data_IF_462702153431
#
_entry.id   IF_462702153431
#
_cell.length_a   1.000
_cell.length_b   1.000
_cell.length_c   1.000
_cell.angle_alpha   90.00
_cell.angle_beta   90.00
_cell.angle_gamma   90.00
#
_symmetry.space_group_name_H-M   'P 1'
#
loop_
_entity.id
_entity.type
_entity.pdbx_description
1 polymer ?
#
# COMPACT_ATOMS: atom_id res chain seq x y z
N UNK A 1 7.95 -30.51 -7.81
CA UNK A 1 6.55 -29.47 -7.47
C UNK A 1 6.32 -28.99 -6.27
N UNK A 2 5.20 -29.44 -5.30
CA UNK A 2 4.26 -29.15 -4.02
C UNK A 2 5.74 -28.85 -3.01
N UNK A 3 6.54 -29.64 -3.04
CA UNK A 3 7.99 -29.33 -1.68
C UNK A 3 8.42 -28.26 -1.66
N UNK A 4 8.87 -27.51 -2.55
CA UNK A 4 9.30 -26.43 -3.81
C UNK A 4 8.56 -25.26 -3.45
N UNK A 5 7.21 -25.11 -3.51
CA UNK A 5 6.54 -23.95 -3.30
C UNK A 5 6.35 -23.81 -1.86
N UNK A 6 6.18 -25.01 -1.33
CA UNK A 6 5.97 -24.94 0.33
C UNK A 6 7.18 -24.06 1.05
N UNK A 7 8.68 -24.63 0.46
CA UNK A 7 9.54 -24.02 0.98
C UNK A 7 9.73 -22.64 0.78
N UNK A 8 9.68 -21.67 -0.41
CA UNK A 8 9.50 -20.62 -0.65
C UNK A 8 8.86 -20.11 0.17
N UNK A 9 7.38 -20.30 0.24
CA UNK A 9 6.37 -19.65 0.68
C UNK A 9 6.64 -19.46 2.26
N UNK A 10 7.29 -20.55 2.97
CA UNK A 10 8.05 -20.46 4.46
C UNK A 10 8.96 -19.66 4.55
N UNK A 11 9.84 -19.31 3.66
CA UNK A 11 10.65 -18.40 3.92
C UNK A 11 10.44 -16.64 3.71
N UNK A 12 9.23 -16.72 2.87
CA UNK A 12 8.82 -15.26 2.80
C UNK A 12 7.51 -14.78 3.75
N UNK A 13 7.39 -15.91 4.30
CA UNK A 13 6.63 -15.41 5.35
C UNK A 13 7.12 -15.42 6.74
N UNK A 14 8.52 -15.69 6.80
CA UNK A 14 9.40 -15.82 7.74
C UNK A 14 9.49 -14.69 7.69
N UNK A 15 10.30 -14.41 6.07
CA UNK A 15 10.96 -12.79 5.91
C UNK A 15 9.80 -11.72 6.37
N UNK A 16 8.65 -11.94 5.64
CA UNK A 16 7.49 -10.99 6.08
C UNK A 16 7.49 -10.32 7.77
N UNK A 17 7.02 -11.80 8.66
CA UNK A 17 6.87 -11.23 9.82
C UNK A 17 8.51 -10.46 10.26
N UNK A 18 9.23 -10.67 9.95
CA UNK A 18 10.97 -10.34 10.54
C UNK A 18 11.01 -8.78 10.08
N UNK A 19 10.71 -8.64 8.82
CA UNK A 19 10.58 -7.62 8.35
C UNK A 19 9.70 -6.23 8.99
N UNK A 20 8.72 -6.67 9.04
CA UNK A 20 7.61 -6.19 9.96
C UNK A 20 8.54 -5.90 11.62
N UNK A 21 8.72 -6.67 12.23
CA UNK A 21 9.10 -6.72 13.38
C UNK A 21 10.80 -5.50 13.90
N UNK A 22 11.36 -6.00 12.76
CA UNK A 22 12.84 -5.64 12.95
C UNK A 22 13.30 -4.80 11.79
N UNK A 23 12.67 -4.08 11.18
CA UNK A 23 13.20 -3.73 10.04
C UNK A 23 13.97 -4.38 9.13
N UNK A 24 13.90 -3.54 7.58
CA UNK A 24 15.06 -4.11 6.60
C UNK A 24 15.92 -4.38 7.29
N UNK A 25 17.04 -3.28 7.72
CA UNK A 25 18.03 -3.52 8.26
C UNK A 25 18.12 -4.04 9.50
N UNK A 26 17.45 -4.67 10.70
CA UNK A 26 17.75 -5.56 11.86
C UNK A 26 17.49 -7.09 10.98
N UNK A 27 16.92 -7.58 10.08
CA UNK A 27 16.58 -8.44 9.36
C UNK A 27 17.74 -8.96 8.99
N UNK A 28 18.10 -10.13 9.04
CA UNK A 28 19.34 -11.19 8.44
C UNK A 28 18.44 -12.35 7.76
N UNK A 29 19.59 -12.89 6.23
CA UNK A 29 19.01 -14.23 6.29
C UNK A 29 19.49 -15.61 7.02
N UNK A 30 20.12 -15.41 8.16
CA UNK A 30 20.62 -16.38 8.25
C UNK A 30 18.66 -16.69 10.14
N UNK A 31 18.31 -15.25 10.29
CA UNK A 31 17.41 -15.30 11.33
C UNK A 31 16.09 -15.82 10.59
N UNK A 32 16.28 -15.02 9.18
CA UNK A 32 15.22 -15.83 7.66
C UNK A 32 14.78 -17.26 8.10
N UNK A 33 16.36 -17.55 7.68
CA UNK A 33 16.41 -18.85 7.42
C UNK A 33 15.87 -19.95 8.82
N UNK A 34 16.46 -19.38 10.06
CA UNK A 34 16.06 -20.28 11.19
C UNK A 34 14.65 -20.30 11.86
N UNK A 35 13.98 -19.05 11.35
CA UNK A 35 12.13 -18.71 11.41
C UNK A 35 11.29 -19.74 10.35
N UNK A 36 11.78 -19.85 9.24
CA UNK A 36 11.27 -20.64 7.94
C UNK A 36 11.45 -22.20 8.50
N UNK A 37 12.29 -22.24 9.55
CA UNK A 37 12.23 -23.95 9.34
C UNK A 37 13.15 -24.73 8.51
N UNK A 38 14.34 -23.70 7.79
CA UNK A 38 14.74 -23.80 6.35
C UNK A 38 16.52 -23.70 6.82
N UNK A 39 17.84 -24.56 6.49
CA UNK A 39 19.19 -24.40 6.82
C UNK A 39 19.52 -22.90 5.64
N UNK A 40 20.56 -22.65 5.98
CA UNK A 40 20.79 -21.16 5.09
C UNK A 40 21.43 -21.84 3.51
N UNK A 41 22.06 -22.75 3.80
CA UNK A 41 21.97 -23.32 2.56
C UNK A 41 20.80 -23.35 1.26
N UNK A 42 19.72 -23.89 2.22
CA UNK A 42 18.26 -23.75 1.32
C UNK A 42 17.88 -22.46 1.16
N UNK A 43 17.91 -21.75 2.20
CA UNK A 43 17.61 -20.23 1.84
C UNK A 43 17.89 -19.63 0.55
N UNK A 44 19.48 -19.82 0.77
CA UNK A 44 20.45 -19.34 -0.41
C UNK A 44 20.29 -19.98 -1.86
N UNK A 45 19.65 -21.34 -1.65
CA UNK A 45 19.47 -21.39 -2.95
C UNK A 45 17.78 -20.81 -3.70
N UNK A 46 17.26 -20.53 -2.76
CA UNK A 46 15.87 -19.92 -3.48
C UNK A 46 16.79 -18.29 -3.44
N UNK A 47 16.99 -17.68 -3.25
CA UNK A 47 17.07 -16.65 -2.82
C UNK A 47 18.45 -16.32 -2.22
N UNK A 48 19.47 -15.63 -3.69
CA UNK A 48 20.51 -15.46 -3.53
C UNK A 48 21.22 -14.44 -2.69
N UNK A 49 19.83 -13.41 -1.81
CA UNK A 49 20.25 -12.16 -1.48
C UNK A 49 19.21 -11.68 -0.50
N UNK A 50 19.11 -11.01 0.23
CA UNK A 50 18.27 -10.51 1.25
C UNK A 50 17.00 -9.42 0.41
N UNK A 51 18.01 -8.20 -0.26
CA UNK A 51 17.03 -7.77 -1.23
C UNK A 51 16.52 -8.73 -1.90
N UNK A 52 16.55 -9.55 -2.66
CA UNK A 52 15.45 -10.44 -3.70
C UNK A 52 14.57 -10.98 -2.07
N UNK A 53 14.55 -11.65 -1.27
CA UNK A 53 13.61 -11.95 -0.27
C UNK A 53 12.51 -10.56 -0.36
N UNK A 54 13.21 -9.50 0.16
CA UNK A 54 12.57 -8.68 0.29
C UNK A 54 11.32 -8.14 -1.08
N UNK A 55 12.06 -7.79 -2.26
CA UNK A 55 11.77 -7.34 -2.91
C UNK A 55 9.95 -8.17 -3.46
N UNK A 56 10.35 -9.84 -3.41
CA UNK A 56 9.45 -10.37 -3.17
C UNK A 56 7.91 -10.59 -2.07
N UNK A 57 8.50 -10.17 -1.07
CA UNK A 57 7.58 -9.76 -0.01
C UNK A 57 6.93 -9.19 -0.35
N UNK A 58 7.57 -7.39 -1.01
CA UNK A 58 6.64 -6.24 -1.66
C UNK A 58 5.88 -6.66 -2.59
N UNK A 59 6.48 -7.16 -3.68
CA UNK A 59 5.46 -8.12 -4.32
C UNK A 59 4.27 -8.05 -4.30
N UNK A 60 4.18 -9.24 -3.43
CA UNK A 60 2.95 -9.81 -2.72
C UNK A 60 2.43 -8.63 -2.05
N UNK A 61 2.45 -7.53 -1.34
CA UNK A 61 1.55 -6.49 -1.11
C UNK A 61 0.73 -5.34 -1.91
N UNK A 62 1.94 -5.27 -3.06
CA UNK A 62 1.49 -4.54 -4.05
C UNK A 62 0.70 -5.38 -4.94
N UNK A 63 0.40 -6.63 -5.37
CA UNK A 63 -0.47 -7.04 -5.80
C UNK A 63 -1.79 -7.22 -4.82
N UNK A 64 -1.92 -7.12 -3.77
CA UNK A 64 -2.86 -7.56 -2.85
C UNK A 64 -3.73 -6.41 -2.62
N UNK A 65 -2.55 -5.06 -2.68
CA UNK A 65 -3.32 -3.90 -2.70
C UNK A 65 -3.89 -3.23 -4.23
N UNK A 66 -3.26 -3.70 -5.52
CA UNK A 66 -3.77 -3.56 -6.75
C UNK A 66 -5.66 -4.66 -6.72
N UNK A 67 -5.09 -5.63 -6.19
CA UNK A 67 -6.85 -6.55 -6.17
C UNK A 67 -7.37 -5.82 -5.74
N UNK A 68 -7.60 -5.57 -4.30
CA UNK A 68 -8.64 -4.96 -3.31
C UNK A 68 -9.13 -3.60 -4.05
N UNK A 69 -8.46 -2.36 -4.70
CA UNK A 69 -8.63 -1.41 -5.13
C UNK A 69 -8.94 -1.40 -6.71
N UNK A 70 -8.88 -2.78 -7.23
CA UNK A 70 -9.71 -2.80 -8.43
C UNK A 70 -10.91 -3.29 -8.41
N UNK A 71 -11.48 -3.96 -7.45
CA UNK A 71 -12.51 -4.20 -7.11
C UNK A 71 -13.77 -2.90 -6.87
N UNK A 72 -13.06 -1.95 -6.69
CA UNK A 72 -13.76 -0.39 -6.29
C UNK A 72 -14.10 0.21 -7.55
N UNK A 73 -13.21 -0.06 -8.50
CA UNK A 73 -13.06 0.63 -9.99
C UNK A 73 -13.91 0.16 -11.13
N UNK A 74 -15.01 -0.16 -10.88
CA UNK A 74 -15.87 -0.39 -11.39
C UNK A 74 -16.30 0.74 -12.75
N UNK A 75 -16.54 0.09 -13.45
CA UNK A 75 -16.53 1.25 -14.76
C UNK A 75 -18.47 1.47 -14.99
N UNK A 76 -19.32 1.03 -14.27
CA UNK A 76 -20.50 1.48 -14.28
C UNK A 76 -20.92 2.56 -12.93
N UNK A 77 -19.55 2.46 -12.18
CA UNK A 77 -19.69 3.76 -10.94
C UNK A 77 -19.54 5.25 -11.32
N UNK A 78 -19.93 6.02 -11.12
CA UNK A 78 -20.09 7.29 -11.52
C UNK A 78 -17.96 8.14 -10.52
N UNK A 79 -17.53 8.88 -11.34
CA UNK A 79 -16.35 9.04 -11.21
C UNK A 79 -16.38 9.61 -10.14
N UNK A 80 -16.86 9.93 -9.09
CA UNK A 80 -17.53 10.54 -7.37
C UNK A 80 -17.21 9.12 -6.52
N UNK A 81 -18.21 8.54 -6.45
CA UNK A 81 -18.20 7.66 -6.50
C UNK A 81 -17.08 6.12 -6.08
N UNK A 82 -16.69 6.14 -7.29
CA UNK A 82 -14.95 5.42 -7.22
C UNK A 82 -14.18 6.32 -6.37
N UNK A 83 -13.98 7.21 -6.56
CA UNK A 83 -12.68 7.83 -6.25
C UNK A 83 -12.89 7.82 -4.96
N UNK A 84 -14.19 8.01 -3.97
CA UNK A 84 -14.66 7.79 -2.34
C UNK A 84 -14.33 6.33 -1.96
N UNK A 85 -14.75 5.48 -2.95
CA UNK A 85 -14.90 4.18 -2.39
C UNK A 85 -13.01 3.87 -2.77
N UNK A 86 -12.49 4.29 -3.67
CA UNK A 86 -11.02 3.90 -3.57
C UNK A 86 -10.17 4.27 -2.24
N UNK A 87 -10.67 5.86 -1.97
CA UNK A 87 -9.73 6.22 -0.69
C UNK A 87 -10.91 5.41 0.73
N UNK A 88 -11.44 5.15 0.83
CA UNK A 88 -12.33 4.37 1.79
C UNK A 88 -11.44 2.93 1.99
N UNK A 89 -11.47 2.59 0.83
CA UNK A 89 -10.37 0.92 0.84
C UNK A 89 -8.98 1.04 0.90
N UNK A 90 -8.49 2.07 0.43
CA UNK A 90 -6.75 2.57 0.52
C UNK A 90 -6.61 2.83 2.02
N UNK A 91 -7.46 3.52 2.85
CA UNK A 91 -7.11 4.05 4.00
C UNK A 91 -7.64 2.45 4.62
N UNK A 92 -8.33 1.78 4.83
CA UNK A 92 -8.66 0.24 5.28
C UNK A 92 -7.16 -0.85 5.08
N UNK A 93 -6.80 -0.89 3.87
CA UNK A 93 -5.43 -1.30 3.67
C UNK A 93 -4.56 -1.00 4.15
N UNK A 94 -4.16 0.45 4.53
CA UNK A 94 -3.07 1.11 5.40
C UNK A 94 -3.39 0.60 6.49
N UNK A 95 -4.55 0.69 7.25
CA UNK A 95 -4.89 0.34 8.59
C UNK A 95 -4.59 -1.13 8.88
N UNK A 96 -4.78 -1.69 8.06
CA UNK A 96 -4.17 -3.68 7.98
C UNK A 96 -3.03 -3.81 7.96
N UNK A 97 -2.60 -3.02 7.13
CA UNK A 97 -0.98 -2.66 6.80
C UNK A 97 0.02 -1.67 6.86
N UNK A 98 0.38 -1.26 8.49
CA UNK A 98 0.73 -0.65 9.30
C UNK A 98 2.36 -1.15 9.45
N UNK A 99 2.88 -1.94 9.17
CA UNK A 99 4.31 -2.93 9.07
C UNK A 99 4.78 -2.44 7.69
N UNK A 100 4.10 -2.96 7.01
CA UNK A 100 4.22 -2.71 5.15
C UNK A 100 4.57 -1.67 5.10
N UNK A 101 3.52 -0.61 5.55
CA UNK A 101 3.72 0.78 4.89
C UNK A 101 5.25 1.05 5.24
N UNK A 102 5.46 1.06 6.98
CA UNK A 102 6.33 1.63 7.62
C UNK A 102 7.76 1.10 6.89
N UNK A 103 7.87 -0.38 6.68
CA UNK A 103 8.44 -1.30 5.72
C UNK A 103 9.29 -0.10 4.57
N UNK A 104 7.75 0.03 3.49
CA UNK A 104 8.20 0.69 2.36
C UNK A 104 8.73 2.40 2.33
N UNK A 105 8.75 2.86 3.37
CA UNK A 105 9.05 3.67 3.56
C UNK A 105 10.55 4.05 4.04
N UNK A 106 10.79 3.26 5.39
CA UNK A 106 12.09 2.82 5.16
C UNK A 106 13.12 2.64 4.12
N UNK A 107 12.67 1.84 3.38
CA UNK A 107 13.38 1.12 2.30
C UNK A 107 13.57 2.43 0.98
N UNK A 108 11.90 3.10 0.86
CA UNK A 108 12.56 4.66 0.24
C UNK A 108 13.28 5.49 0.23
N UNK A 109 13.65 5.59 1.62
CA UNK A 109 14.51 6.47 2.22
C UNK A 109 15.97 5.81 2.26
N UNK A 110 16.36 5.01 2.45
CA UNK A 110 17.14 4.00 2.68
C UNK A 110 17.91 3.06 1.51
N UNK A 111 17.13 2.72 0.27
CA UNK A 111 17.25 2.04 -0.20
C UNK A 111 16.22 2.50 -1.79
N UNK A 112 16.65 3.59 -1.98
CA UNK A 112 15.73 3.80 -3.16
C UNK A 112 15.38 2.90 -4.34
N UNK A 113 16.95 2.44 -4.38
CA UNK A 113 17.20 1.50 -5.82
C UNK A 113 16.47 0.38 -5.77
N UNK A 114 15.75 0.09 -4.78
CA UNK A 114 15.11 -1.45 -4.64
C UNK A 114 13.58 -0.85 -5.14
N UNK A 115 13.58 -0.06 -5.17
CA UNK A 115 11.69 0.44 -5.73
C UNK A 115 12.15 0.93 -6.91
N UNK A 116 13.13 0.87 -8.03
CA UNK A 116 13.20 1.25 -9.39
C UNK A 116 12.72 0.34 -10.09
N UNK A 117 12.96 -1.14 -9.68
CA UNK A 117 12.37 -2.15 -10.42
C UNK A 117 11.01 -2.07 -10.71
N UNK A 118 10.58 -1.72 -9.50
CA UNK A 118 8.84 -1.53 -9.24
C UNK A 118 8.37 -0.50 -10.36
N UNK A 119 9.52 0.81 -10.91
CA UNK A 119 9.00 2.13 -11.70
C UNK A 119 8.51 1.28 -12.55
N UNK A 120 8.92 0.11 -13.55
CA UNK A 120 8.91 -0.27 -14.65
C UNK A 120 7.67 -1.02 -14.94
N UNK A 121 7.58 -2.26 -13.91
CA UNK A 121 6.58 -3.02 -13.46
C UNK A 121 5.19 -2.59 -13.05
N UNK A 122 5.08 -1.20 -11.95
CA UNK A 122 3.87 -0.65 -11.65
C UNK A 122 3.57 0.64 -12.71
N UNK A 123 4.81 0.89 -13.56
CA UNK A 123 4.30 1.74 -14.78
C UNK A 123 3.78 0.66 -15.54
N UNK A 124 4.03 -0.17 -16.35
CA UNK A 124 2.77 -1.08 -17.14
C UNK A 124 1.55 -1.63 -16.58
N UNK A 125 1.77 -1.96 -14.92
CA UNK A 125 0.18 -2.57 -14.35
C UNK A 125 -0.78 -1.52 -14.22
N UNK A 126 0.29 0.39 -13.34
CA UNK A 126 -0.27 1.31 -13.16
C UNK A 126 -0.85 1.92 -14.71
N UNK A 127 0.12 2.24 -15.66
CA UNK A 127 -0.20 2.52 -16.39
C UNK A 127 -1.56 2.30 -17.45
N UNK A 128 -1.70 1.19 -17.39
CA UNK A 128 -3.13 1.00 -18.52
C UNK A 128 -4.38 1.17 -17.53
N UNK A 129 -4.07 0.23 -16.29
CA UNK A 129 -5.54 1.31 -15.25
C UNK A 129 -5.43 2.64 -15.03
N UNK A 130 -4.15 3.68 -14.71
CA UNK A 130 -4.10 5.21 -15.22
C UNK A 130 -4.49 5.49 -16.13
N UNK A 131 -4.40 5.05 -17.22
CA UNK A 131 -4.80 5.74 -19.17
C UNK A 131 -6.04 5.31 -19.23
N UNK A 132 -6.75 4.56 -18.35
CA UNK A 132 -8.45 4.14 -18.48
C UNK A 132 -9.30 5.22 -17.60
N UNK A 133 -8.64 5.20 -16.21
CA UNK A 133 -9.17 6.40 -15.38
C UNK A 133 -9.03 7.81 -15.76
N UNK A 134 -8.05 8.01 -16.06
CA UNK A 134 -7.59 9.17 -16.76
C UNK A 134 -8.41 10.02 -17.74
N UNK A 135 -8.61 9.18 -18.96
CA UNK A 135 -10.11 9.21 -19.91
C UNK A 135 -11.18 9.64 -19.37
N UNK A 136 -11.85 8.75 -18.05
CA UNK A 136 -13.05 8.79 -17.52
C UNK A 136 -13.12 10.01 -16.63
N UNK A 137 -11.87 10.33 -15.88
CA UNK A 137 -11.55 11.85 -15.16
C UNK A 137 -12.14 12.90 -16.09
N UNK A 138 -11.02 12.67 -17.40
CA UNK A 138 -11.24 13.98 -18.63
C UNK A 138 -12.68 14.08 -19.01
N UNK A 139 -13.72 13.13 -19.21
CA UNK A 139 -14.94 12.78 -19.09
C UNK A 139 -15.90 13.62 -18.55
N UNK A 140 -15.88 12.85 -17.00
CA UNK A 140 -16.25 13.30 -16.04
C UNK A 140 -16.08 15.13 -15.70
N UNK A 141 -15.03 15.74 -16.03
CA UNK A 141 -14.52 16.55 -15.54
C UNK A 141 -15.07 17.85 -17.21
N UNK A 142 -14.67 17.80 -18.21
CA UNK A 142 -15.65 18.12 -19.35
C UNK A 142 -17.54 18.41 -19.46
N UNK A 143 -17.65 17.43 -18.80
CA UNK A 143 -19.33 16.97 -17.95
C UNK A 143 -19.51 18.07 -16.78
N UNK A 144 -18.61 18.64 -16.35
CA UNK A 144 -19.09 19.36 -15.28
C UNK A 144 -19.00 18.38 -13.84
N UNK A 145 -18.95 17.26 -14.15
CA UNK A 145 -19.11 16.09 -12.58
C UNK A 145 -18.63 16.48 -11.74
N UNK A 146 -17.06 16.80 -11.92
CA UNK A 146 -16.21 16.67 -10.66
C UNK A 146 -15.99 18.25 -10.88
N UNK A 147 -14.83 18.51 -10.22
CA UNK A 147 -13.91 19.87 -10.50
C UNK A 147 -12.64 19.41 -11.66
N UNK A 148 -12.29 20.87 -12.33
CA UNK A 148 -10.97 20.41 -13.04
C UNK A 148 -9.87 19.85 -12.21
N UNK A 149 -9.81 18.91 -12.37
CA UNK A 149 -8.10 17.91 -11.66
C UNK A 149 -7.73 17.44 -12.50
N UNK A 150 -6.38 16.86 -12.64
CA UNK A 150 -5.32 15.93 -13.15
C UNK A 150 -5.11 14.54 -12.21
N UNK A 151 -5.55 13.50 -13.12
CA UNK A 151 -5.31 12.31 -12.20
C UNK A 151 -3.94 12.23 -11.76
N UNK A 152 -3.06 13.04 -12.01
CA UNK A 152 -1.79 12.90 -10.67
C UNK A 152 -1.87 13.46 -9.76
N UNK A 153 -2.58 14.69 -9.47
CA UNK A 153 -2.67 15.41 -8.60
C UNK A 153 -3.81 14.67 -7.47
N UNK A 154 -5.21 14.24 -8.58
CA UNK A 154 -6.53 13.29 -7.75
C UNK A 154 -5.80 12.28 -6.88
N UNK A 155 -4.65 11.54 -7.15
CA UNK A 155 -3.75 10.15 -6.58
C UNK A 155 -3.11 10.83 -5.43
N UNK A 156 -2.11 11.90 -5.86
CA UNK A 156 -1.45 12.73 -4.21
C UNK A 156 -2.72 12.88 -3.25
N UNK A 157 -3.67 13.98 -3.56
CA UNK A 157 -4.18 14.00 -2.65
C UNK A 157 -5.22 13.03 -1.66
N UNK A 158 -5.83 11.83 -2.74
CA UNK A 158 -6.23 10.61 -2.30
C UNK A 158 -5.11 9.66 -0.95
N UNK A 159 -3.82 9.81 -1.48
CA UNK A 159 -2.53 9.14 -0.66
C UNK A 159 -2.42 9.98 0.80
N UNK A 160 -2.41 11.40 0.49
CA UNK A 160 -2.05 12.46 1.27
C UNK A 160 -3.36 12.53 2.44
N UNK A 161 -4.55 12.01 2.30
CA UNK A 161 -5.60 12.06 3.06
C UNK A 161 -5.24 11.41 3.83
N UNK A 162 -4.76 10.04 3.29
CA UNK A 162 -5.00 8.44 4.18
C UNK A 162 -3.62 8.44 4.60
N UNK A 163 -2.51 8.83 3.93
CA UNK A 163 -1.27 8.63 4.77
C UNK A 163 -0.36 9.69 5.85
N UNK A 164 -1.13 10.44 5.64
CA UNK A 164 -1.00 11.58 7.07
C UNK A 164 -1.00 11.28 8.07
N UNK A 165 -2.50 10.18 8.51
CA UNK A 165 -2.87 9.71 9.33
C UNK A 165 -1.98 8.74 9.97
N UNK A 166 -1.32 8.05 9.17
CA UNK A 166 -0.69 6.25 9.40
C UNK A 166 0.95 7.26 9.85
N UNK A 167 1.30 8.02 8.99
CA UNK A 167 3.08 8.71 9.14
C UNK A 167 3.12 9.15 10.61
N UNK A 168 1.56 9.34 11.45
CA UNK A 168 1.43 10.32 12.50
C UNK A 168 1.16 9.35 13.35
N UNK A 169 0.66 7.56 13.38
CA UNK A 169 0.27 7.27 14.04
C UNK A 169 0.69 6.73 15.71
N UNK A 170 2.43 6.66 15.58
CA UNK A 170 3.11 6.74 16.79
C UNK A 170 2.79 7.96 17.99
N UNK A 171 2.69 9.31 17.52
CA UNK A 171 2.19 10.22 18.25
C UNK A 171 0.83 10.29 18.77
N UNK A 172 -0.23 9.63 17.47
CA UNK A 172 -1.07 9.54 18.22
C UNK A 172 -2.01 8.99 18.71
N UNK A 173 -1.22 7.53 18.92
CA UNK A 173 -1.36 6.25 19.79
C UNK A 173 -0.86 7.11 21.26
N UNK A 174 0.41 7.59 21.60
CA UNK A 174 0.69 8.36 22.42
C UNK A 174 -0.51 9.55 23.07
N UNK A 175 -0.75 10.23 22.24
CA UNK A 175 -2.09 11.16 22.40
C UNK A 175 -3.18 10.45 22.89
N UNK A 176 -3.68 9.62 22.70
CA UNK A 176 -4.78 9.27 23.38
C UNK A 176 -4.43 7.96 24.27
N UNK A 177 -3.23 8.09 25.31
CA UNK A 177 -3.03 6.90 26.37
C UNK A 177 -2.59 5.95 25.89
N UNK A 178 -2.54 5.29 24.68
CA UNK A 178 -2.02 3.99 23.88
C UNK A 178 -3.54 2.80 24.32
N UNK A 179 -4.96 3.78 24.35
CA UNK A 179 -6.38 2.81 24.50
C UNK A 179 -6.59 2.70 23.17
N UNK A 180 -6.92 1.32 23.25
CA UNK A 180 -7.21 0.70 21.84
C UNK A 180 -8.41 1.12 21.20
N UNK A 181 -9.48 1.46 22.31
CA UNK A 181 -10.82 1.78 21.54
C UNK A 181 -10.69 3.21 21.32
N UNK A 182 -10.40 4.05 22.08
CA UNK A 182 -10.04 5.45 21.28
C UNK A 182 -9.22 5.56 19.93
N UNK A 183 -8.38 4.47 19.88
CA UNK A 183 -7.65 4.76 18.52
C UNK A 183 -8.74 3.50 17.64
N UNK A 184 -9.40 2.88 17.87
CA UNK A 184 -10.22 2.24 16.77
C UNK A 184 -11.51 3.77 16.68
N UNK A 185 -11.99 3.99 17.34
CA UNK A 185 -12.49 5.33 17.10
C UNK A 185 -12.09 6.30 16.47
N UNK A 186 -11.29 7.04 16.81
CA UNK A 186 -10.22 8.04 15.92
C UNK A 186 -9.92 7.57 14.52
N UNK A 187 -9.43 6.37 14.11
CA UNK A 187 -9.29 5.77 12.71
C UNK A 187 -10.43 5.34 11.95
N UNK A 188 -11.33 5.11 12.45
CA UNK A 188 -13.09 5.33 11.88
C UNK A 188 -13.54 6.35 11.45
N UNK A 189 -13.20 7.74 12.46
CA UNK A 189 -13.68 9.09 11.87
C UNK A 189 -12.82 9.44 11.13
N UNK A 190 -11.25 9.00 11.14
CA UNK A 190 -10.75 10.07 10.07
C UNK A 190 -10.41 9.28 8.89
N UNK A 191 -11.17 7.92 8.66
CA UNK A 191 -11.63 7.35 7.47
C UNK A 191 -12.51 7.80 6.84
N UNK A 192 -13.90 8.43 7.52
CA UNK A 192 -14.46 9.37 7.28
C UNK A 192 -14.03 10.39 6.84
N UNK A 193 -13.31 11.77 7.28
CA UNK A 193 -12.81 12.14 6.91
C UNK A 193 -11.71 12.58 5.79
N UNK A 194 -11.42 11.58 5.26
CA UNK A 194 -10.28 11.43 4.29
C UNK A 194 -11.02 11.07 3.29
N UNK A 195 -12.37 10.27 3.18
CA UNK A 195 -13.40 10.10 2.07
C UNK A 195 -13.99 11.67 1.27
N UNK A 196 -14.35 12.40 2.88
CA UNK A 196 -15.32 13.56 2.91
C UNK A 196 -14.14 14.51 2.14
N UNK A 197 -12.72 15.02 2.77
CA UNK A 197 -11.98 15.63 1.95
C UNK A 197 -11.66 15.67 0.27
N UNK A 198 -11.75 14.39 0.23
CA UNK A 198 -11.31 13.62 -1.28
C UNK A 198 -12.37 14.28 -2.03
N UNK A 199 -14.21 14.00 -1.68
CA UNK A 199 -14.82 14.88 -2.13
C UNK A 199 -14.87 15.85 -2.31
N UNK A 200 -14.59 16.63 -1.25
CA UNK A 200 -14.84 18.11 -1.77
C UNK A 200 -13.53 18.79 -2.10
N UNK A 201 -12.79 18.29 -2.34
CA UNK A 201 -11.77 18.84 -3.33
C UNK A 201 -12.18 18.38 -4.97
N UNK A 202 -13.10 17.35 -5.01
CA UNK A 202 -13.56 16.96 -6.22
C UNK A 202 -14.74 17.73 -6.52
N UNK A 203 -15.65 17.97 -5.52
CA UNK A 203 -16.77 18.92 -5.78
C UNK A 203 -16.82 20.00 -6.67
N UNK A 204 -17.80 20.39 -7.47
CA UNK A 204 -17.67 21.73 -8.32
C UNK A 204 -17.99 23.10 -7.68
N UNK A 205 -17.78 23.74 -7.66
CA UNK A 205 -17.63 25.08 -6.86
C UNK A 205 -18.90 25.96 -8.00
N UNK A 206 -19.70 26.42 -7.07
CA UNK A 206 -20.63 26.80 -8.23
C UNK A 206 -19.79 28.49 -8.04
#
# INVERSE_FOLDING_TARGET
>A
MKMKENTEAAILEAADRLFKENGFKGTTTTLIAGQAGVTHAMLHYYFRTKEQIFIKVLDGYIMQMHGELRMSMSPDKGMMETVCEVTAKLFDFMKTHQGELRLLLEIAETHPEYLTKYRDGISVMVGEAFSRHDERLKDAVSKGLVAPVSMANLILEIIMADYSVFALLPMIRLALGNDPEKLSAFLEEQRENAVRRVRDYLAVRK
#
